data_IF_031352002758
#
_entry.id   IF_031352002758
#
_cell.length_a   1.000
_cell.length_b   1.000
_cell.length_c   1.000
_cell.angle_alpha   90.00
_cell.angle_beta   90.00
_cell.angle_gamma   90.00
#
_symmetry.space_group_name_H-M   'P 1'
#
loop_
_entity.id
_entity.type
_entity.pdbx_description
1 polymer ?
#
# COMPACT_ATOMS: atom_id res chain seq x y z
N UNK A 1 1.76 -21.44 -16.58
CA UNK A 1 2.63 -21.79 -15.67
C UNK A 1 3.56 -20.33 -15.15
N UNK A 2 3.41 -19.96 -13.57
CA UNK A 2 3.81 -18.66 -13.28
C UNK A 2 4.93 -18.51 -13.15
N UNK A 3 6.12 -17.30 -13.51
CA UNK A 3 6.69 -17.61 -13.81
C UNK A 3 7.95 -16.29 -12.72
N UNK A 4 8.54 -16.56 -12.35
CA UNK A 4 8.85 -15.43 -11.61
C UNK A 4 9.90 -14.56 -12.74
N UNK A 5 10.00 -13.18 -12.20
CA UNK A 5 11.08 -12.31 -14.01
C UNK A 5 12.54 -12.33 -12.58
N UNK A 6 13.61 -12.61 -13.15
CA UNK A 6 15.11 -12.56 -12.46
C UNK A 6 15.44 -11.58 -12.28
N UNK A 7 15.60 -10.99 -11.04
CA UNK A 7 16.55 -9.53 -10.54
C UNK A 7 14.94 -9.51 -10.03
N UNK A 8 13.25 -9.79 -9.54
CA UNK A 8 12.38 -9.22 -9.11
C UNK A 8 12.78 -9.26 -7.63
N UNK A 9 12.48 -8.43 -6.79
CA UNK A 9 12.84 -8.62 -4.99
C UNK A 9 11.65 -9.54 -4.30
N UNK A 10 10.47 -9.95 -4.90
CA UNK A 10 9.46 -10.98 -4.66
C UNK A 10 9.25 -11.92 -5.60
N UNK A 11 9.01 -13.40 -5.36
CA UNK A 11 9.04 -14.37 -5.95
C UNK A 11 7.47 -15.38 -5.71
N UNK A 12 7.01 -15.60 -6.54
CA UNK A 12 6.04 -16.39 -5.92
C UNK A 12 5.80 -17.31 -4.64
N UNK A 13 6.70 -18.17 -4.23
CA UNK A 13 7.27 -18.90 -3.35
C UNK A 13 7.42 -17.88 -1.95
N UNK A 14 7.61 -16.93 -2.22
CA UNK A 14 7.82 -16.00 -0.95
C UNK A 14 6.52 -15.19 -0.44
N UNK A 15 5.46 -15.59 -1.25
CA UNK A 15 4.19 -15.00 -1.35
C UNK A 15 2.92 -15.78 -0.36
N UNK A 16 2.69 -15.55 1.10
CA UNK A 16 2.56 -16.42 1.73
C UNK A 16 0.84 -16.66 1.50
N UNK A 17 -0.27 -17.06 1.79
CA UNK A 17 -1.71 -16.86 1.56
C UNK A 17 -2.42 -17.46 2.97
N UNK A 18 -3.37 -16.85 3.41
CA UNK A 18 -3.58 -17.54 4.29
C UNK A 18 -4.75 -16.17 5.09
N UNK A 19 -5.82 -16.35 5.88
CA UNK A 19 -6.68 -15.62 6.34
C UNK A 19 -6.17 -14.45 7.97
N UNK A 20 -5.98 -13.83 7.45
CA UNK A 20 -5.83 -12.84 8.66
C UNK A 20 -6.57 -13.22 10.29
N UNK A 21 -5.67 -12.61 10.87
CA UNK A 21 -6.61 -12.76 12.69
C UNK A 21 -7.61 -11.76 12.64
N UNK A 22 -8.66 -12.30 13.54
CA UNK A 22 -10.34 -11.10 14.08
C UNK A 22 -9.67 -9.89 14.07
N UNK A 23 -8.82 -9.83 15.08
CA UNK A 23 -8.25 -8.95 15.78
C UNK A 23 -6.41 -8.28 15.29
N UNK A 24 -6.95 -7.59 14.30
CA UNK A 24 -5.65 -6.66 14.10
C UNK A 24 -5.51 -5.57 14.97
N UNK A 25 -4.02 -5.24 15.26
CA UNK A 25 -3.87 -4.10 15.69
C UNK A 25 -3.81 -2.76 15.59
N UNK A 26 -3.50 -3.18 14.33
CA UNK A 26 -3.87 -1.65 13.39
C UNK A 26 -4.31 -1.90 11.61
N UNK A 27 -4.59 -1.44 11.10
CA UNK A 27 -5.32 -1.18 9.71
C UNK A 27 -4.98 -0.12 8.97
N UNK A 28 -4.27 0.03 7.64
CA UNK A 28 -3.95 1.08 7.27
C UNK A 28 -4.29 0.87 5.86
N UNK A 29 -4.73 2.04 5.17
CA UNK A 29 -5.16 2.40 3.58
C UNK A 29 -4.20 2.86 3.22
N UNK A 30 -3.50 2.51 1.93
CA UNK A 30 -1.85 3.61 1.42
C UNK A 30 -2.58 3.54 -0.03
N UNK A 31 -1.99 4.61 -0.57
CA UNK A 31 -2.65 4.99 -1.66
C UNK A 31 -1.53 5.77 -1.88
N UNK A 32 -1.31 5.14 -3.78
CA UNK A 32 -0.35 5.68 -4.37
C UNK A 32 -0.79 6.48 -5.96
N UNK A 33 -1.35 7.60 -5.41
CA UNK A 33 -1.74 8.19 -6.83
C UNK A 33 -0.46 8.31 -8.11
N UNK A 34 -0.95 7.91 -9.35
CA UNK A 34 -0.26 7.85 -10.48
C UNK A 34 0.09 9.52 -10.52
N UNK A 35 1.95 9.60 -10.71
CA UNK A 35 2.31 11.01 -11.15
C UNK A 35 2.35 11.53 -12.69
N UNK A 36 1.72 10.83 -13.35
CA UNK A 36 1.31 10.88 -14.68
C UNK A 36 0.99 12.18 -15.11
N UNK A 37 1.64 12.34 -16.69
CA UNK A 37 0.57 13.55 -16.84
C UNK A 37 -0.92 13.31 -17.72
N UNK A 38 -1.17 12.52 -17.30
CA UNK A 38 -2.39 11.72 -18.17
C UNK A 38 -3.43 11.01 -17.25
N UNK A 39 -4.15 11.85 -16.49
CA UNK A 39 -5.16 11.27 -14.93
C UNK A 39 -5.92 10.57 -15.14
N UNK A 40 -6.38 10.26 -16.75
CA UNK A 40 -7.44 9.44 -16.99
C UNK A 40 -6.78 8.00 -17.32
N UNK A 41 -5.50 7.53 -17.59
CA UNK A 41 -4.66 6.55 -18.26
C UNK A 41 -4.22 5.90 -16.96
N UNK A 42 -3.65 6.80 -16.14
CA UNK A 42 -3.23 6.08 -14.98
C UNK A 42 -4.05 5.81 -13.73
N UNK A 43 -3.54 4.14 -13.73
CA UNK A 43 -3.63 3.45 -12.08
C UNK A 43 -3.52 4.14 -11.02
N UNK A 44 -4.63 4.28 -10.36
CA UNK A 44 -4.01 5.04 -8.76
C UNK A 44 -4.03 3.30 -7.96
N UNK A 45 -3.03 3.13 -7.03
CA UNK A 45 -2.71 2.33 -5.95
C UNK A 45 -3.35 2.48 -5.02
N UNK A 46 -4.31 1.18 -4.48
CA UNK A 46 -4.87 1.49 -3.60
C UNK A 46 -4.72 -0.09 -2.69
N UNK A 47 -3.98 -0.16 -1.58
CA UNK A 47 -3.97 -1.58 -0.92
C UNK A 47 -4.32 -1.43 0.58
N UNK A 48 -4.93 -2.21 1.15
CA UNK A 48 -4.98 -2.23 2.71
C UNK A 48 -4.33 -3.51 3.15
N UNK A 49 -4.00 -2.59 3.87
CA UNK A 49 -2.82 -4.16 5.03
C UNK A 49 -3.19 -3.75 6.55
N UNK A 50 -3.14 -5.37 7.17
CA UNK A 50 -2.77 -5.02 8.65
C UNK A 50 -2.17 -5.44 9.42
N UNK A 51 -1.91 -4.99 10.57
CA UNK A 51 -0.97 -5.92 11.59
C UNK A 51 -1.93 -6.40 12.66
N UNK A 52 -1.19 -7.60 12.82
CA UNK A 52 -2.00 -8.66 13.85
C UNK A 52 -0.92 -8.07 15.34
N UNK A 53 -1.99 -9.12 15.90
CA UNK A 53 -1.24 -9.08 17.70
C UNK A 53 -0.06 -9.80 17.46
N UNK A 54 -0.07 -10.92 16.51
CA UNK A 54 1.62 -11.93 16.57
C UNK A 54 2.57 -11.07 15.72
N UNK A 55 3.05 -9.85 15.40
CA UNK A 55 3.64 -8.95 14.71
C UNK A 55 3.95 -9.18 13.32
N UNK A 56 2.80 -10.13 12.28
CA UNK A 56 2.63 -10.24 10.89
C UNK A 56 1.85 -9.06 10.84
N UNK A 57 2.41 -8.96 9.29
CA UNK A 57 1.58 -8.36 8.16
C UNK A 57 0.99 -8.77 7.28
N UNK A 58 -0.95 -8.36 7.30
CA UNK A 58 -1.59 -9.35 6.61
C UNK A 58 -2.48 -8.06 4.91
N UNK A 59 -2.04 -8.38 3.57
CA UNK A 59 -2.31 -7.76 2.55
C UNK A 59 -4.09 -8.18 2.84
N UNK A 60 -5.26 -7.33 3.03
CA UNK A 60 -6.34 -7.66 3.05
C UNK A 60 -7.01 -7.08 1.85
N UNK A 61 -7.08 -6.66 1.25
CA UNK A 61 -7.35 -5.74 -0.08
C UNK A 61 -6.64 -5.01 -0.92
N UNK A 62 -6.96 -5.55 -1.99
CA UNK A 62 -6.51 -4.89 -3.11
C UNK A 62 -7.75 -3.90 -3.91
N UNK A 63 -7.71 -2.81 -4.00
CA UNK A 63 -8.58 -1.54 -3.99
C UNK A 63 -8.33 -0.49 -5.09
N UNK A 64 -6.98 -1.15 -6.15
CA UNK A 64 -6.51 -0.14 -6.84
C UNK A 64 -7.39 0.23 -8.28
N UNK A 65 -7.54 0.99 -8.76
CA UNK A 65 -8.81 1.60 -9.39
C UNK A 65 -7.96 2.29 -11.02
N UNK A 66 -8.73 2.90 -11.68
CA UNK A 66 -8.42 3.65 -12.96
C UNK A 66 -9.53 4.93 -12.72
N UNK A 67 -9.80 5.38 -11.89
CA UNK A 67 -11.00 6.54 -11.61
C UNK A 67 -10.42 7.94 -11.73
N UNK A 68 -11.65 8.95 -12.16
CA UNK A 68 -11.24 10.82 -11.90
C UNK A 68 -10.89 10.29 -10.16
N UNK A 69 -10.42 11.94 -9.47
CA UNK A 69 -9.89 12.04 -8.64
C UNK A 69 -10.68 12.21 -7.31
N UNK A 70 -12.58 11.94 -7.77
CA UNK A 70 -13.39 12.02 -6.93
C UNK A 70 -13.47 10.28 -6.71
N UNK A 71 -13.68 9.76 -7.73
CA UNK A 71 -13.68 8.24 -8.01
C UNK A 71 -12.95 7.52 -7.50
N UNK A 72 -11.97 7.73 -7.20
CA UNK A 72 -10.70 6.63 -6.69
C UNK A 72 -10.50 7.49 -5.01
N UNK A 73 -10.85 8.80 -5.24
CA UNK A 73 -10.94 9.31 -3.11
C UNK A 73 -11.95 8.52 -2.62
N UNK A 74 -13.47 8.19 -3.33
CA UNK A 74 -14.51 7.29 -2.94
C UNK A 74 -14.34 6.25 -2.59
N UNK A 75 -13.10 5.12 -3.55
CA UNK A 75 -12.79 4.16 -3.24
C UNK A 75 -12.24 3.78 -2.08
N UNK A 76 -11.10 4.95 -2.04
CA UNK A 76 -10.03 5.07 -0.95
C UNK A 76 -10.70 5.20 1.06
N UNK A 77 -11.96 5.70 0.78
CA UNK A 77 -12.76 6.16 1.54
C UNK A 77 -13.43 5.22 2.50
N UNK A 78 -13.93 4.22 0.98
CA UNK A 78 -14.93 3.17 0.96
C UNK A 78 -14.33 2.23 1.56
N UNK A 79 -12.72 1.52 1.37
CA UNK A 79 -11.31 0.62 1.91
C UNK A 79 -11.88 0.81 2.85
N UNK A 80 -11.30 2.56 3.78
CA UNK A 80 -11.00 3.08 4.84
C UNK A 80 -12.47 2.46 5.88
N UNK A 81 -13.38 2.50 5.64
CA UNK A 81 -14.96 2.06 5.97
C UNK A 81 -15.28 0.67 6.56
N UNK A 82 -15.28 -0.38 4.88
CA UNK A 82 -15.17 -1.80 4.83
C UNK A 82 -14.18 -2.11 5.58
N UNK A 83 -12.92 -1.74 5.96
CA UNK A 83 -11.93 -2.86 6.89
C UNK A 83 -11.69 -2.38 7.99
N UNK A 84 -12.61 -1.22 8.43
CA UNK A 84 -12.51 -0.53 9.98
C UNK A 84 -10.83 -0.20 9.98
N UNK A 85 -10.38 0.38 9.27
CA UNK A 85 -9.04 0.90 8.71
C UNK A 85 -8.70 2.26 9.59
N UNK A 86 -7.77 2.51 10.31
CA UNK A 86 -6.88 3.54 11.48
C UNK A 86 -6.47 4.76 10.74
N UNK A 87 -5.78 4.32 9.69
CA UNK A 87 -5.89 5.87 8.56
C UNK A 87 -5.58 5.75 7.49
N UNK A 88 -5.72 6.83 6.02
CA UNK A 88 -5.41 6.10 5.45
C UNK A 88 -3.95 7.13 4.91
N UNK A 89 -2.91 6.46 4.13
CA UNK A 89 -1.51 7.40 3.49
C UNK A 89 -1.57 7.44 2.36
N UNK A 90 -0.56 8.23 2.01
CA UNK A 90 -0.43 8.12 0.30
C UNK A 90 1.52 9.44 0.96
N UNK A 91 1.53 9.35 -0.26
CA UNK A 91 3.47 10.04 -0.22
C UNK A 91 3.15 11.64 -0.96
N UNK A 92 3.57 12.35 0.52
CA UNK A 92 3.43 13.80 0.21
C UNK A 92 3.94 14.76 -1.14
N UNK A 93 4.82 14.09 -1.24
CA UNK A 93 6.10 14.63 -2.55
C UNK A 93 5.32 15.02 -3.88
N UNK A 94 4.25 14.36 -4.01
CA UNK A 94 3.59 14.79 -5.36
C UNK A 94 2.09 15.20 -5.06
N UNK A 95 1.85 16.26 -4.17
CA UNK A 95 0.91 16.83 -3.84
C UNK A 95 -0.12 16.29 -2.72
N UNK A 96 0.86 15.79 -1.61
CA UNK A 96 0.21 15.44 -0.67
C UNK A 96 -0.66 16.32 0.30
N UNK A 97 -1.34 17.42 -0.09
CA UNK A 97 -2.14 18.13 0.18
C UNK A 97 -3.58 18.10 -0.92
N UNK A 98 -3.25 17.30 -1.70
CA UNK A 98 -4.19 17.02 -2.91
C UNK A 98 -4.67 15.93 -2.71
N UNK A 99 -3.98 14.48 -1.97
CA UNK A 99 -4.33 13.33 -1.58
C UNK A 99 -5.61 13.51 -0.61
N UNK A 100 -4.97 14.39 0.19
CA UNK A 100 -5.74 14.44 1.66
C UNK A 100 -6.94 15.45 1.43
N UNK A 101 -6.71 16.40 0.35
CA UNK A 101 -7.92 17.52 -0.03
C UNK A 101 -8.73 16.36 -0.86
N UNK A 102 -8.43 15.35 -1.38
CA UNK A 102 -9.32 14.61 -2.50
C UNK A 102 -10.20 13.59 -1.39
N UNK A 103 -9.32 12.94 -0.14
CA UNK A 103 -10.28 11.81 1.00
C UNK A 103 -11.31 12.89 1.44
N UNK A 104 -10.62 14.01 1.88
CA UNK A 104 -11.65 14.79 2.40
C UNK A 104 -12.51 15.40 1.88
N UNK A 105 -12.72 15.74 0.45
CA UNK A 105 -13.92 15.92 -0.57
C UNK A 105 -14.97 14.78 -0.38
N UNK A 106 -14.48 13.44 -0.59
CA UNK A 106 -14.91 12.54 -0.64
C UNK A 106 -15.68 11.98 0.39
N UNK A 107 -15.30 12.20 1.31
CA UNK A 107 -15.45 11.51 2.68
C UNK A 107 -16.76 12.87 3.25
N UNK A 108 -17.13 13.91 2.78
CA UNK A 108 -18.00 15.21 2.38
C UNK A 108 -18.89 14.20 1.79
N UNK A 109 -18.77 14.28 0.43
CA UNK A 109 -19.93 13.53 -0.10
C UNK A 109 -20.41 12.62 -0.14
N UNK A 110 -19.91 11.84 0.54
CA UNK A 110 -20.11 10.28 1.31
C UNK A 110 -21.43 10.73 2.80
N UNK A 111 -21.02 11.41 2.84
CA UNK A 111 -22.00 11.94 4.52
C UNK A 111 -21.23 11.37 5.57
N UNK A 112 -19.91 10.96 5.23
CA UNK A 112 -19.33 10.16 6.51
C UNK A 112 -18.17 11.14 7.05
N UNK A 113 -17.39 11.02 8.34
CA UNK A 113 -16.65 11.74 9.17
C UNK A 113 -14.85 11.01 7.99
N UNK A 114 -14.40 12.50 7.55
CA UNK A 114 -12.98 12.18 7.08
C UNK A 114 -12.31 11.09 7.81
N UNK A 115 -11.33 10.55 7.08
CA UNK A 115 -10.96 9.68 7.64
C UNK A 115 -9.57 10.27 8.52
N UNK A 116 -8.57 9.92 9.03
CA UNK A 116 -7.81 10.60 9.72
C UNK A 116 -6.28 9.87 8.28
N UNK A 117 -5.92 10.90 7.74
CA UNK A 117 -5.16 10.61 7.22
C UNK A 117 -3.40 11.08 7.58
N UNK A 118 -2.30 10.19 7.32
CA UNK A 118 -0.86 10.74 7.32
C UNK A 118 -0.12 10.67 6.03
N UNK A 119 0.69 11.33 5.79
CA UNK A 119 1.20 11.86 4.89
C UNK A 119 3.03 11.24 5.01
N UNK A 120 2.98 10.43 4.00
CA UNK A 120 4.28 9.85 3.98
C UNK A 120 5.47 10.54 3.25
N UNK A 121 6.49 10.49 3.73
CA UNK A 121 7.31 11.11 2.58
C UNK A 121 8.49 10.03 2.31
N UNK A 122 8.50 9.73 0.91
CA UNK A 122 9.93 9.68 0.80
C UNK A 122 11.47 9.83 1.03
N UNK A 123 12.34 9.70 2.03
CA UNK A 123 13.49 9.76 2.12
C UNK A 123 14.82 8.99 1.30
N UNK A 124 13.81 7.91 0.61
CA UNK A 124 14.74 7.72 -0.39
C UNK A 124 14.18 7.08 -1.34
N UNK A 125 14.76 6.43 -2.97
CA UNK A 125 14.78 5.76 -3.59
C UNK A 125 13.52 4.36 -3.56
N UNK A 126 12.68 4.63 -4.53
CA UNK A 126 11.95 3.48 -4.59
C UNK A 126 12.11 2.14 -4.40
N UNK A 127 13.58 1.31 -4.86
CA UNK A 127 14.11 0.44 -4.88
C UNK A 127 14.52 0.15 -3.32
N UNK A 128 14.98 0.90 -2.96
CA UNK A 128 15.49 1.06 -1.20
C UNK A 128 14.39 1.14 -0.93
N UNK A 129 13.28 1.49 -0.91
CA UNK A 129 12.00 1.46 0.10
C UNK A 129 11.66 -0.22 0.45
N UNK A 130 11.61 -0.70 -0.94
CA UNK A 130 10.88 -1.94 -1.36
C UNK A 130 11.45 -2.96 -0.87
N UNK A 131 13.03 -2.65 -0.92
CA UNK A 131 13.80 -3.97 -0.05
C UNK A 131 13.76 -4.54 1.31
N UNK A 132 13.47 -3.45 2.32
CA UNK A 132 13.28 -4.47 3.79
C UNK A 132 11.29 -4.94 4.04
N UNK A 133 10.46 -4.36 2.84
CA UNK A 133 9.27 -4.81 2.51
C UNK A 133 9.63 -6.54 2.22
N UNK A 134 10.12 -6.58 0.98
CA UNK A 134 10.58 -7.53 0.23
C UNK A 134 10.96 -8.89 1.06
N UNK A 135 11.98 -8.25 2.29
CA UNK A 135 12.27 -9.05 3.44
C UNK A 135 11.70 -9.81 4.00
N UNK A 136 10.53 -9.64 4.31
CA UNK A 136 9.41 -9.18 5.49
C UNK A 136 8.86 -10.71 4.54
N UNK A 137 8.91 -10.67 3.32
CA UNK A 137 7.92 -11.96 3.27
C UNK A 137 9.04 -12.74 2.99
N UNK A 138 10.18 -12.57 2.88
CA UNK A 138 11.34 -13.92 2.74
C UNK A 138 11.87 -14.03 3.85
N UNK A 139 11.11 -13.52 5.05
CA UNK A 139 11.35 -14.51 6.33
C UNK A 139 9.76 -14.64 7.00
N UNK A 140 8.60 -14.43 5.85
CA UNK A 140 7.28 -15.18 6.13
C UNK A 140 7.04 -14.54 6.94
N UNK A 141 6.37 -12.98 7.16
CA UNK A 141 6.23 -12.00 7.86
C UNK A 141 4.73 -11.76 7.50
N UNK A 142 4.71 -11.43 5.97
CA UNK A 142 3.37 -11.06 4.93
C UNK A 142 3.02 -12.11 4.77
N UNK A 143 1.19 -12.02 4.76
CA UNK A 143 0.44 -13.25 4.52
C UNK A 143 -0.69 -12.16 3.46
N UNK A 144 -0.81 -12.52 2.44
CA UNK A 144 -2.12 -12.31 1.66
C UNK A 144 -3.03 -13.04 1.89
N UNK A 145 -4.58 -12.38 2.03
CA UNK A 145 -5.64 -12.76 2.47
C UNK A 145 -6.50 -13.91 1.34
N UNK A 146 -6.05 -12.95 0.53
CA UNK A 146 -6.96 -14.23 -0.78
C UNK A 146 -5.75 -13.87 -1.68
N UNK A 147 -5.83 -14.33 -2.73
CA UNK A 147 -4.63 -14.40 -4.17
C UNK A 147 -5.16 -12.83 -4.78
N UNK A 148 -4.30 -11.57 -4.84
CA UNK A 148 -4.62 -10.39 -5.26
C UNK A 148 -3.16 -10.64 -6.23
N UNK A 149 -3.98 -11.43 -7.72
CA UNK A 149 -3.21 -12.00 -9.13
C UNK A 149 -2.62 -10.61 -9.57
N UNK A 150 -3.04 -9.64 -9.80
CA UNK A 150 -2.53 -8.13 -10.33
C UNK A 150 -1.53 -7.59 -9.33
N UNK A 151 -1.85 -8.12 -8.13
CA UNK A 151 -0.79 -7.37 -7.41
C UNK A 151 0.33 -8.35 -7.41
N UNK A 152 0.27 -9.41 -7.06
CA UNK A 152 1.31 -10.66 -7.45
C UNK A 152 2.11 -10.91 -8.16
N UNK A 153 1.42 -10.31 -9.66
CA UNK A 153 1.97 -10.41 -10.84
C UNK A 153 3.12 -8.98 -10.85
N UNK A 154 2.33 -7.76 -10.09
CA UNK A 154 3.48 -6.82 -10.03
C UNK A 154 4.89 -6.95 -9.19
N UNK A 155 4.45 -7.55 -7.91
CA UNK A 155 5.72 -8.20 -7.70
C UNK A 155 6.45 -8.93 -8.17
N UNK A 156 6.07 -9.87 -8.63
CA UNK A 156 7.03 -10.90 -9.00
C UNK A 156 7.57 -10.31 -10.49
N UNK A 157 7.10 -9.66 -11.55
CA UNK A 157 7.62 -9.17 -11.99
C UNK A 157 8.47 -7.80 -12.29
N UNK A 158 8.31 -6.91 -11.25
CA UNK A 158 9.04 -5.86 -10.95
C UNK A 158 10.53 -5.85 -10.44
N UNK A 159 11.83 -5.52 -11.31
CA UNK A 159 12.81 -5.34 -11.02
C UNK A 159 13.28 -3.92 -10.55
N UNK A 160 14.23 -3.58 -9.68
CA UNK A 160 15.07 -2.50 -9.13
C UNK A 160 15.49 -1.77 -10.79
N UNK A 161 15.81 -2.34 -11.77
CA UNK A 161 16.57 -1.88 -12.90
C UNK A 161 15.47 -1.17 -13.64
N UNK A 162 14.22 -1.75 -13.50
CA UNK A 162 12.53 -1.52 -14.28
C UNK A 162 12.49 -0.20 -14.64
N UNK A 163 13.10 0.60 -13.89
CA UNK A 163 12.82 1.64 -14.04
C UNK A 163 11.80 3.07 -13.14
N UNK A 164 10.36 2.03 -13.61
CA UNK A 164 9.10 2.74 -13.38
C UNK A 164 8.75 1.49 -12.36
N UNK A 165 8.05 1.96 -11.22
CA UNK A 165 7.27 1.00 -10.48
C UNK A 165 6.13 0.89 -10.55
N UNK A 166 5.14 0.32 -10.65
CA UNK A 166 4.02 0.03 -10.65
C UNK A 166 2.89 0.51 -9.29
N UNK A 167 1.94 1.10 -9.54
CA UNK A 167 1.16 1.88 -8.19
C UNK A 167 0.79 0.93 -7.67
N UNK A 168 0.07 -0.22 -7.69
CA UNK A 168 -0.06 -1.61 -6.29
C UNK A 168 0.96 -1.75 -5.60
N UNK A 169 2.46 -2.01 -6.26
CA UNK A 169 3.41 -2.25 -5.40
C UNK A 169 3.59 -1.16 -4.44
N UNK A 170 3.82 0.11 -5.00
CA UNK A 170 4.15 1.44 -4.18
C UNK A 170 3.31 1.27 -3.21
N UNK A 171 2.21 1.11 -3.34
CA UNK A 171 0.67 1.55 -2.41
C UNK A 171 1.15 0.42 -1.30
N UNK A 172 1.19 -0.85 -1.61
CA UNK A 172 1.78 -1.97 -0.45
C UNK A 172 2.98 -1.89 0.27
N UNK A 173 4.10 -1.31 -0.50
CA UNK A 173 5.19 -0.99 -0.39
C UNK A 173 4.79 0.04 0.96
N UNK A 174 4.16 0.82 0.34
CA UNK A 174 3.83 2.21 1.45
C UNK A 174 2.96 1.50 3.22
N UNK A 175 1.84 0.95 2.77
CA UNK A 175 1.32 0.34 3.82
C UNK A 175 1.71 -0.22 5.05
N UNK A 176 2.80 -1.25 4.25
CA UNK A 176 3.51 -2.52 4.83
C UNK A 176 5.11 -1.63 5.32
N UNK A 177 5.44 -0.76 5.12
CA UNK A 177 6.62 0.15 5.74
C UNK A 177 5.55 1.16 6.97
N UNK A 178 4.70 1.57 6.77
CA UNK A 178 3.59 2.50 7.55
C UNK A 178 3.80 1.32 8.98
N UNK A 179 3.14 0.10 8.81
CA UNK A 179 3.08 -0.73 9.61
C UNK A 179 4.04 -1.40 10.65
N UNK A 180 5.25 -2.02 9.83
CA UNK A 180 5.74 -2.88 10.94
C UNK A 180 7.50 -2.36 10.14
N UNK A 181 8.08 -1.34 9.10
CA UNK A 181 9.49 -0.98 8.73
C UNK A 181 9.32 0.23 10.07
N UNK A 182 10.06 0.22 11.18
CA UNK A 182 10.52 1.30 12.04
C UNK A 182 11.59 1.84 11.10
N UNK A 183 11.04 3.23 11.06
CA UNK A 183 12.54 4.37 11.27
C UNK A 183 13.40 4.30 12.31
N UNK A 184 14.80 4.03 11.47
CA UNK A 184 16.15 3.83 12.20
C UNK A 184 15.85 5.02 13.32
N UNK A 185 15.57 6.30 13.04
CA UNK A 185 15.17 7.26 14.35
C UNK A 185 14.78 7.07 15.39
N UNK A 186 13.51 6.11 15.68
CA UNK A 186 13.10 5.88 16.72
C UNK A 186 13.38 4.99 17.52
N UNK A 187 14.56 4.38 17.35
CA UNK A 187 15.75 3.68 18.43
C UNK A 187 16.59 4.33 19.36
N UNK A 188 17.01 5.69 18.91
CA UNK A 188 17.79 6.07 19.39
C UNK A 188 17.08 7.20 20.72
N UNK A 189 15.73 7.03 21.36
CA UNK A 189 15.15 8.00 22.43
C UNK A 189 15.33 6.84 23.16
N UNK A 190 16.25 6.65 24.39
CA UNK A 190 16.22 6.45 25.79
C UNK A 190 17.84 7.03 26.35
#
# INVERSE_FOLDING_TARGET
MLTDTPGALWTYDTIAHGPAPADLARVVVAVDPSGGSDPENDEQGIVVAGLGADGRGYVLADRTCKLSPEGWGSRAVRAYLDLAADSICGEANYGGDMVAAIVRNAARAMGVTAPHYKAVHASRGKAVRAQPVAQLYEQGRVSHCEVFAELEDELTSWTPESGRSPNRLDALVWALTELMVKDARQAYVY
#
